data_IF_206085492478
#
_entry.id   IF_206085492478
#
_cell.length_a   1.000
_cell.length_b   1.000
_cell.length_c   1.000
_cell.angle_alpha   90.00
_cell.angle_beta   90.00
_cell.angle_gamma   90.00
#
_symmetry.space_group_name_H-M   'P 1'
#
loop_
_entity.id
_entity.type
_entity.pdbx_description
1 polymer ?
#
# COMPACT_ATOMS: atom_id res chain seq x y z
N UNK A 1 -34.74 -16.92 17.25
CA UNK A 1 -33.35 -17.49 16.66
C UNK A 1 -34.07 -16.88 15.14
N UNK A 2 -33.62 -15.90 14.65
CA UNK A 2 -33.78 -15.49 13.48
C UNK A 2 -32.45 -15.66 12.80
N UNK A 3 -32.17 -17.04 12.08
CA UNK A 3 -31.33 -16.89 11.26
C UNK A 3 -30.89 -15.72 10.02
N UNK A 4 -29.81 -14.81 10.58
CA UNK A 4 -29.47 -13.94 9.67
C UNK A 4 -28.00 -15.02 9.02
N UNK A 5 -28.61 -16.15 7.85
CA UNK A 5 -28.17 -16.63 7.16
C UNK A 5 -26.95 -15.69 6.15
N UNK A 6 -25.12 -15.63 6.41
CA UNK A 6 -24.86 -14.44 5.68
C UNK A 6 -25.26 -14.40 3.79
N UNK A 7 -25.80 -13.89 3.52
CA UNK A 7 -25.67 -13.48 1.62
C UNK A 7 -25.04 -14.16 1.29
N UNK A 8 -24.58 -14.90 0.40
CA UNK A 8 -23.81 -15.51 -0.32
C UNK A 8 -23.07 -15.02 -1.21
N UNK A 9 -21.85 -14.85 -1.50
CA UNK A 9 -21.07 -14.38 -2.25
C UNK A 9 -21.48 -14.37 -3.66
N UNK A 10 -22.87 -13.39 -4.21
CA UNK A 10 -23.02 -13.14 -5.24
C UNK A 10 -22.69 -12.39 -5.71
N UNK A 11 -22.07 -12.56 -6.80
CA UNK A 11 -20.97 -11.23 -7.90
C UNK A 11 -22.05 -10.08 -7.78
N UNK A 12 -21.28 -8.87 -8.29
CA UNK A 12 -22.01 -7.51 -8.79
C UNK A 12 -23.42 -7.87 -9.54
N UNK A 13 -24.72 -7.02 -9.07
CA UNK A 13 -25.61 -7.10 -9.93
C UNK A 13 -24.92 -5.98 -11.35
N UNK A 14 -26.19 -6.36 -12.20
CA UNK A 14 -25.45 -5.13 -13.71
C UNK A 14 -25.52 -3.71 -13.20
N UNK A 15 -26.24 -3.72 -12.20
CA UNK A 15 -27.03 -1.51 -11.52
C UNK A 15 -25.38 -1.56 -10.63
N UNK A 16 -24.58 -2.51 -9.59
CA UNK A 16 -23.73 -2.83 -8.78
C UNK A 16 -22.20 -2.58 -9.69
N UNK A 17 -22.41 -3.34 -11.08
CA UNK A 17 -21.08 -3.57 -11.53
C UNK A 17 -21.11 -2.04 -12.16
N UNK A 18 -21.98 -1.76 -13.37
CA UNK A 18 -22.02 0.02 -13.92
C UNK A 18 -21.06 0.99 -12.24
N UNK A 19 -22.17 1.07 -11.46
CA UNK A 19 -21.47 1.38 -10.11
C UNK A 19 -19.79 1.56 -9.34
N UNK A 20 -19.51 0.16 -10.01
CA UNK A 20 -17.80 0.01 -9.54
C UNK A 20 -17.46 0.20 -10.35
N UNK A 21 -17.32 0.28 -11.72
CA UNK A 21 -16.72 0.80 -13.13
C UNK A 21 -16.91 2.70 -13.37
N UNK A 22 -17.91 3.06 -12.59
CA UNK A 22 -18.13 4.49 -12.39
C UNK A 22 -17.16 5.00 -11.53
N UNK A 23 -16.87 4.36 -10.16
CA UNK A 23 -15.92 4.73 -9.12
C UNK A 23 -15.01 4.19 -9.53
N UNK A 24 -14.08 2.88 -10.23
CA UNK A 24 -12.63 2.71 -10.89
C UNK A 24 -12.08 3.30 -11.64
N UNK A 25 -13.25 4.12 -12.90
CA UNK A 25 -12.97 4.73 -13.82
C UNK A 25 -12.05 6.91 -13.12
N UNK A 26 -13.34 6.71 -12.03
CA UNK A 26 -12.85 8.21 -11.66
C UNK A 26 -11.42 8.36 -11.04
N UNK A 27 -10.41 9.85 -11.57
CA UNK A 27 -9.94 10.05 -11.80
C UNK A 27 -9.15 11.09 -11.00
N UNK A 28 -10.14 12.12 -10.66
CA UNK A 28 -10.30 13.26 -9.26
C UNK A 28 -11.23 13.43 -8.29
N UNK A 29 -11.27 13.46 -7.56
CA UNK A 29 -12.08 14.40 -6.27
C UNK A 29 -13.19 14.98 -7.20
N UNK A 30 -13.11 15.77 -7.98
CA UNK A 30 -14.08 16.53 -9.05
C UNK A 30 -15.25 15.44 -9.94
N UNK A 31 -14.31 14.47 -9.76
CA UNK A 31 -14.87 13.78 -10.72
C UNK A 31 -16.13 12.90 -10.07
N UNK A 32 -15.61 12.56 -8.47
CA UNK A 32 -15.61 12.11 -7.34
C UNK A 32 -17.67 12.28 -6.94
N UNK A 33 -17.39 14.14 -7.09
CA UNK A 33 -18.77 14.28 -6.67
C UNK A 33 -19.72 13.96 -7.79
N UNK A 34 -19.80 14.09 -9.36
CA UNK A 34 -20.33 13.78 -10.06
C UNK A 34 -20.85 12.20 -9.86
N UNK A 35 -20.18 11.27 -9.37
CA UNK A 35 -20.11 10.13 -9.32
C UNK A 35 -21.12 9.65 -7.84
N UNK A 36 -20.82 10.23 -6.60
CA UNK A 36 -21.58 9.97 -5.84
C UNK A 36 -22.89 10.87 -5.80
N UNK A 37 -23.18 12.02 -6.74
CA UNK A 37 -24.09 13.50 -6.05
C UNK A 37 -23.64 14.07 -4.78
N UNK A 38 -22.39 13.72 -3.85
CA UNK A 38 -22.11 14.75 -3.10
C UNK A 38 -22.38 16.44 -3.05
N UNK A 39 -22.55 16.91 -2.26
CA UNK A 39 -21.92 18.49 -2.05
C UNK A 39 -20.77 19.04 -2.43
N UNK A 40 -19.67 17.89 -2.20
CA UNK A 40 -18.12 18.67 -2.30
C UNK A 40 -17.30 17.25 -2.31
N UNK A 41 -16.09 17.42 -2.91
CA UNK A 41 -15.30 16.26 -2.90
C UNK A 41 -15.06 15.81 -1.76
N UNK A 42 -14.87 16.55 -0.63
CA UNK A 42 -15.07 15.54 0.54
C UNK A 42 -15.75 14.49 1.42
N UNK A 43 -17.53 14.88 1.24
CA UNK A 43 -18.00 14.45 1.18
C UNK A 43 -18.58 13.16 0.08
N UNK A 44 -18.15 13.05 -1.37
CA UNK A 44 -17.92 12.10 -2.23
C UNK A 44 -16.70 11.42 -2.25
N UNK A 45 -15.76 11.77 -1.32
CA UNK A 45 -14.85 10.79 -0.58
C UNK A 45 -15.23 9.66 -0.03
N UNK A 46 -15.64 10.04 1.11
CA UNK A 46 -16.20 9.50 1.90
C UNK A 46 -17.49 8.42 1.71
N UNK A 47 -18.41 9.11 0.99
CA UNK A 47 -19.65 7.95 0.32
C UNK A 47 -18.96 7.69 -0.84
N UNK A 48 -17.85 7.23 -1.88
CA UNK A 48 -17.34 6.59 -2.21
C UNK A 48 -16.87 5.43 -1.25
N UNK A 49 -15.93 6.01 -0.33
CA UNK A 49 -15.13 4.32 0.14
C UNK A 49 -16.13 3.60 0.89
N UNK A 50 -17.29 3.96 1.40
CA UNK A 50 -17.78 3.32 2.37
C UNK A 50 -18.99 2.12 0.71
N UNK A 51 -19.31 2.73 -0.31
CA UNK A 51 -19.82 1.86 -1.92
C UNK A 51 -18.70 1.52 -1.78
N UNK A 52 -17.53 1.57 -2.39
CA UNK A 52 -16.41 0.48 -2.72
C UNK A 52 -16.08 -0.16 -2.03
N UNK A 53 -16.14 -0.73 -0.68
CA UNK A 53 -15.91 -1.40 0.19
C UNK A 53 -17.23 -2.46 -0.41
N UNK A 54 -18.02 -1.85 0.15
CA UNK A 54 -19.60 -3.22 -0.44
C UNK A 54 -18.99 -3.65 -1.51
N UNK A 55 -18.75 -2.91 -2.73
CA UNK A 55 -18.75 -3.66 -4.31
C UNK A 55 -17.75 -4.72 -3.98
N UNK A 56 -16.80 -4.16 -3.72
CA UNK A 56 -15.66 -4.77 -3.65
C UNK A 56 -15.56 -5.97 -3.02
N UNK A 57 -16.14 -5.78 -1.15
CA UNK A 57 -16.61 -7.02 -0.42
C UNK A 57 -17.34 -8.84 -1.70
N UNK A 58 -17.98 -7.75 -2.08
CA UNK A 58 -18.63 -8.75 -3.19
C UNK A 58 -17.81 -9.09 -3.91
N UNK A 59 -17.47 -8.45 -4.49
CA UNK A 59 -16.60 -8.70 -6.11
C UNK A 59 -15.60 -10.03 -5.54
N UNK A 60 -14.70 -9.48 -4.66
CA UNK A 60 -13.85 -10.26 -3.96
C UNK A 60 -13.64 -11.26 -3.25
N UNK A 61 -13.15 -12.18 -3.16
CA UNK A 61 -13.00 -13.45 -2.04
C UNK A 61 -11.36 -13.67 -2.14
N UNK A 62 -11.14 -13.48 -0.85
CA UNK A 62 -9.89 -14.14 -0.03
C UNK A 62 -9.51 -15.57 -0.53
N UNK A 63 -8.87 -15.60 -1.62
CA UNK A 63 -8.07 -16.85 -2.15
C UNK A 63 -6.82 -17.26 -1.98
N UNK A 64 -6.63 -18.10 -1.18
CA UNK A 64 -5.13 -18.89 -0.80
C UNK A 64 -4.73 -19.74 -2.16
N UNK A 65 -3.83 -19.16 -2.48
CA UNK A 65 -2.58 -20.15 -3.86
C UNK A 65 -1.81 -20.57 -3.11
N UNK A 66 -0.93 -21.15 -3.52
CA UNK A 66 0.38 -21.43 -2.83
C UNK A 66 1.47 -20.55 -3.34
N UNK A 67 2.60 -20.44 -2.54
CA UNK A 67 3.17 -19.02 -2.24
C UNK A 67 2.94 -18.19 -1.21
N UNK A 68 3.83 -17.40 -1.63
CA UNK A 68 3.31 -16.05 -1.27
C UNK A 68 2.09 -15.28 -1.96
N UNK A 69 1.15 -15.02 -1.01
CA UNK A 69 -0.08 -14.78 -1.59
C UNK A 69 0.47 -13.08 -2.62
N UNK A 70 -0.35 -12.49 -3.55
CA UNK A 70 -0.05 -11.56 -4.32
C UNK A 70 -1.26 -11.24 -5.64
N UNK A 71 -0.59 -10.49 -6.02
CA UNK A 71 -1.48 -10.12 -7.31
C UNK A 71 -0.78 -9.94 -8.45
N UNK A 72 -0.92 -11.19 -9.78
CA UNK A 72 -0.15 -11.20 -10.98
C UNK A 72 -0.37 -10.05 -12.06
N UNK A 73 -0.14 -9.45 -12.64
CA UNK A 73 -0.03 -8.08 -13.22
C UNK A 73 0.64 -8.95 -15.26
N UNK A 74 0.18 -9.11 -16.37
CA UNK A 74 1.42 -9.24 -17.35
C UNK A 74 1.08 -7.69 -17.58
N UNK A 75 1.95 -7.19 -18.55
CA UNK A 75 2.89 -5.99 -19.17
C UNK A 75 3.30 -6.78 -20.32
N UNK A 76 2.99 -6.58 -21.28
CA UNK A 76 3.38 -7.50 -22.82
C UNK A 76 3.68 -8.73 -22.64
N UNK A 77 5.14 -8.87 -22.94
CA UNK A 77 5.66 -10.37 -22.52
C UNK A 77 6.15 -10.70 -21.08
N UNK A 78 6.41 -9.55 -20.15
CA UNK A 78 6.45 -9.79 -18.97
C UNK A 78 5.31 -9.97 -17.52
N UNK A 79 5.63 -10.53 -16.65
CA UNK A 79 4.81 -11.14 -15.90
C UNK A 79 5.08 -10.75 -14.63
N UNK A 80 4.52 -9.80 -14.00
CA UNK A 80 4.89 -9.21 -12.38
C UNK A 80 4.09 -9.57 -11.33
N UNK A 81 4.62 -10.43 -10.43
CA UNK A 81 3.92 -11.02 -9.28
C UNK A 81 4.11 -9.55 -8.33
N UNK A 82 2.85 -8.51 -7.78
CA UNK A 82 3.30 -7.74 -6.60
C UNK A 82 2.57 -8.73 -5.34
N UNK A 83 3.87 -9.13 -4.47
CA UNK A 83 3.29 -9.69 -3.12
C UNK A 83 3.06 -8.86 -2.13
N UNK A 84 2.10 -8.38 -0.77
CA UNK A 84 1.97 -7.67 0.23
C UNK A 84 2.25 -8.46 1.23
N UNK A 85 3.16 -7.85 1.95
CA UNK A 85 3.43 -8.31 3.33
C UNK A 85 3.55 -7.72 4.35
N UNK A 86 3.93 -8.14 5.83
CA UNK A 86 3.62 -7.23 7.08
C UNK A 86 4.44 -5.92 7.16
N UNK A 87 6.12 -6.51 7.09
CA UNK A 87 7.29 -5.91 7.77
C UNK A 87 7.08 -6.02 9.02
N UNK A 88 6.57 -7.40 9.63
CA UNK A 88 6.82 -7.38 11.13
C UNK A 88 8.32 -8.11 11.67
N UNK A 89 9.08 -8.50 10.83
CA UNK A 89 10.52 -8.94 11.07
C UNK A 89 10.27 -10.06 11.94
N UNK A 90 8.87 -10.84 11.79
CA UNK A 90 8.76 -12.13 12.84
C UNK A 90 9.65 -12.99 12.18
N UNK A 91 10.34 -14.44 13.06
CA UNK A 91 10.92 -15.75 12.58
C UNK A 91 10.12 -16.59 11.56
N UNK A 92 8.18 -16.39 11.85
CA UNK A 92 7.62 -17.00 11.31
C UNK A 92 7.55 -16.47 9.52
N UNK A 93 7.38 -15.13 9.39
CA UNK A 93 7.05 -14.12 7.99
C UNK A 93 8.30 -14.66 7.54
N UNK A 94 9.97 -14.35 8.66
CA UNK A 94 11.46 -14.37 7.51
C UNK A 94 11.14 -15.78 7.26
N UNK A 95 10.72 -17.21 7.98
CA UNK A 95 11.05 -18.60 7.32
C UNK A 95 10.32 -18.53 5.92
N UNK A 96 9.11 -17.92 6.40
CA UNK A 96 7.95 -17.87 4.88
C UNK A 96 8.29 -17.99 3.97
N UNK A 97 8.92 -16.29 3.71
CA UNK A 97 9.43 -15.25 2.82
C UNK A 97 10.26 -15.78 2.01
N UNK A 98 11.93 -16.28 3.28
CA UNK A 98 12.78 -16.93 2.56
C UNK A 98 12.39 -18.16 1.60
N UNK A 99 11.45 -19.33 2.25
CA UNK A 99 11.07 -20.56 1.15
C UNK A 99 10.92 -20.18 -0.21
N UNK A 100 10.25 -19.22 -0.08
CA UNK A 100 9.35 -19.37 -1.05
C UNK A 100 10.18 -17.91 -1.99
N UNK A 101 11.13 -17.05 -2.18
CA UNK A 101 11.70 -16.49 -2.36
C UNK A 101 13.01 -17.37 -2.98
N UNK A 102 13.49 -17.82 -1.89
CA UNK A 102 14.56 -19.11 -2.70
C UNK A 102 13.98 -20.19 -4.17
N UNK A 103 12.65 -20.36 -3.99
CA UNK A 103 12.19 -20.70 -5.30
C UNK A 103 11.65 -19.83 -6.14
N UNK A 104 11.76 -18.60 -6.31
CA UNK A 104 11.31 -17.47 -6.82
C UNK A 104 12.73 -17.43 -7.93
N UNK A 105 14.01 -17.64 -7.24
CA UNK A 105 15.24 -17.03 -7.54
C UNK A 105 15.98 -18.83 -8.48
N UNK A 106 15.18 -19.46 -7.76
CA UNK A 106 16.00 -20.97 -8.85
C UNK A 106 15.29 -20.82 -10.11
N UNK A 107 14.43 -20.94 -10.05
CA UNK A 107 13.30 -20.72 -11.40
C UNK A 107 13.84 -19.57 -11.91
N UNK A 108 14.92 -18.72 -12.23
CA UNK A 108 14.91 -17.69 -12.80
C UNK A 108 14.24 -16.12 -12.71
N UNK A 109 13.56 -15.98 -11.84
CA UNK A 109 12.55 -14.67 -11.25
C UNK A 109 13.37 -13.18 -11.20
N UNK A 110 13.39 -12.08 -11.08
CA UNK A 110 14.12 -11.46 -10.55
C UNK A 110 13.09 -10.80 -9.49
N UNK A 111 13.65 -10.64 -8.31
CA UNK A 111 13.14 -10.09 -7.10
C UNK A 111 13.55 -9.23 -6.41
N UNK A 112 12.63 -7.78 -5.97
CA UNK A 112 12.90 -6.62 -6.30
C UNK A 112 11.77 -6.33 -4.72
N UNK A 113 12.27 -5.97 -3.60
CA UNK A 113 11.90 -5.67 -2.00
C UNK A 113 12.10 -4.04 -1.94
N UNK A 114 10.77 -3.31 -1.45
CA UNK A 114 10.53 -2.17 -0.59
C UNK A 114 11.82 -2.13 0.46
N UNK A 115 12.31 -0.78 0.34
CA UNK A 115 13.29 -0.12 0.68
C UNK A 115 12.97 -0.69 1.86
N UNK A 116 14.00 -1.50 3.10
CA UNK A 116 13.90 -2.00 4.33
C UNK A 116 13.89 -3.36 4.10
N UNK A 117 12.95 -4.32 3.44
CA UNK A 117 12.99 -5.38 3.50
C UNK A 117 14.17 -6.13 3.31
N UNK A 118 14.50 -5.83 2.26
CA UNK A 118 15.80 -6.50 1.66
C UNK A 118 16.56 -6.70 2.95
N UNK A 119 16.72 -5.94 3.53
CA UNK A 119 18.08 -5.93 5.27
C UNK A 119 17.25 -6.78 6.02
N UNK A 120 16.14 -6.59 6.27
CA UNK A 120 15.26 -7.27 7.10
C UNK A 120 15.46 -8.85 6.78
N UNK A 121 14.78 -9.47 5.57
CA UNK A 121 14.95 -11.05 5.04
C UNK A 121 15.83 -11.54 4.29
N UNK A 122 16.40 -10.71 3.54
CA UNK A 122 17.51 -10.77 2.43
C UNK A 122 18.81 -10.46 2.06
N UNK A 123 19.54 -9.71 3.13
CA UNK A 123 20.48 -9.45 2.93
C UNK A 123 21.95 -10.35 2.42
N UNK A 124 21.59 -11.50 2.67
CA UNK A 124 22.43 -12.59 2.05
C UNK A 124 21.92 -13.58 1.03
N UNK A 125 20.93 -12.27 0.76
CA UNK A 125 20.25 -12.97 -1.00
C UNK A 125 20.92 -12.48 -1.92
N UNK A 126 22.36 -12.47 -3.06
CA UNK A 126 22.69 -11.81 -3.74
C UNK A 126 21.96 -11.73 -5.37
N UNK A 127 20.95 -12.22 -5.35
CA UNK A 127 19.76 -11.81 -6.30
C UNK A 127 18.65 -11.22 -6.07
N UNK A 128 18.69 -11.12 -4.74
CA UNK A 128 17.29 -9.82 -4.35
C UNK A 128 17.81 -8.42 -4.44
N UNK A 129 16.81 -7.96 -4.36
CA UNK A 129 17.34 -6.35 -4.48
C UNK A 129 16.53 -5.34 -3.95
N UNK A 130 16.99 -4.22 -3.44
CA UNK A 130 16.25 -3.30 -2.55
C UNK A 130 15.83 -2.53 -3.56
N UNK A 131 14.74 -2.01 -3.48
CA UNK A 131 14.03 -0.59 -4.45
C UNK A 131 14.63 0.40 -3.40
N UNK A 132 14.67 1.76 -4.71
CA UNK A 132 15.56 3.34 -4.23
C UNK A 132 13.80 4.07 -3.33
N UNK A 133 12.80 3.44 -3.37
CA UNK A 133 11.55 4.17 -3.18
C UNK A 133 11.64 4.70 -2.10
N UNK A 134 11.69 4.55 -0.92
CA UNK A 134 11.75 5.36 0.16
C UNK A 134 12.87 6.74 0.08
N UNK A 135 13.67 6.02 -0.21
CA UNK A 135 15.19 7.19 -0.45
C UNK A 135 14.21 8.51 -1.56
N UNK A 136 13.42 7.64 -2.71
CA UNK A 136 13.36 8.76 -3.32
C UNK A 136 12.40 9.62 -2.76
N UNK A 137 11.45 8.94 -2.16
CA UNK A 137 10.32 9.82 -1.23
C UNK A 137 10.45 10.82 -0.23
N UNK A 138 11.53 10.66 0.19
CA UNK A 138 12.33 11.39 1.50
C UNK A 138 13.08 12.59 0.35
N UNK A 139 13.88 12.59 -0.86
CA UNK A 139 13.48 13.46 -1.54
C UNK A 139 13.17 14.42 -1.55
N UNK A 140 11.89 14.01 -2.14
CA UNK A 140 11.01 15.05 -3.01
C UNK A 140 9.96 15.86 -1.23
N UNK A 141 9.73 14.66 -0.49
CA UNK A 141 9.18 15.86 1.17
C UNK A 141 10.79 17.12 1.08
N UNK A 142 11.95 16.63 0.90
CA UNK A 142 12.58 18.12 0.72
C UNK A 142 12.97 18.62 -0.07
N UNK A 143 11.98 18.56 -1.03
CA UNK A 143 11.80 19.76 -2.22
C UNK A 143 10.64 20.18 -1.68
N UNK A 144 9.62 19.86 -1.19
CA UNK A 144 8.48 20.23 -0.52
C UNK A 144 8.67 21.50 0.09
N UNK A 145 9.84 21.74 0.39
CA UNK A 145 10.02 22.75 1.76
C UNK A 145 10.80 23.81 1.66
N UNK A 146 10.19 25.05 1.65
CA UNK A 146 11.03 25.86 2.10
C UNK A 146 10.22 26.36 3.64
N UNK A 147 9.64 25.67 4.37
CA UNK A 147 9.60 25.32 5.93
C UNK A 147 9.89 24.09 6.27
N UNK A 148 10.43 23.14 6.51
CA UNK A 148 10.49 21.84 6.24
C UNK A 148 10.13 21.58 8.12
N UNK A 149 9.56 20.34 8.65
CA UNK A 149 10.14 20.20 9.76
C UNK A 149 10.80 19.23 9.81
N UNK A 150 11.46 19.15 8.52
CA UNK A 150 12.98 18.07 8.44
C UNK A 150 14.56 18.69 8.48
N UNK A 151 14.13 19.91 8.81
CA UNK A 151 15.40 21.01 8.58
C UNK A 151 16.37 20.78 10.01
N UNK A 152 16.44 19.85 10.69
CA UNK A 152 17.34 19.76 11.85
C UNK A 152 17.82 18.27 12.04
N UNK A 153 17.63 17.83 11.05
CA UNK A 153 18.69 16.58 10.51
C UNK A 153 20.21 16.42 10.47
N UNK A 154 21.09 15.47 10.98
CA UNK A 154 21.79 15.82 10.53
C UNK A 154 22.75 14.64 9.72
N UNK A 155 23.74 15.05 8.51
CA UNK A 155 23.21 14.67 7.30
C UNK A 155 24.46 13.47 7.15
N UNK A 156 24.31 12.02 8.23
CA UNK A 156 24.98 10.91 7.58
C UNK A 156 23.89 9.78 8.06
N UNK A 157 24.13 9.10 6.72
CA UNK A 157 23.29 7.42 7.09
C UNK A 157 23.10 6.50 7.82
N UNK A 158 24.47 6.22 8.54
CA UNK A 158 24.52 5.29 10.01
C UNK A 158 23.41 5.77 10.72
N UNK A 159 23.51 6.98 10.83
CA UNK A 159 22.42 7.00 12.60
C UNK A 159 20.94 7.06 11.90
N UNK A 160 20.26 7.30 10.62
CA UNK A 160 19.34 7.13 10.33
C UNK A 160 18.30 6.23 10.62
N UNK A 161 18.97 5.45 10.93
CA UNK A 161 18.49 4.14 11.43
C UNK A 161 18.18 3.90 12.36
N UNK A 162 18.92 4.32 13.69
CA UNK A 162 18.74 4.61 14.67
C UNK A 162 17.67 5.86 15.20
N UNK A 163 17.35 6.84 13.96
CA UNK A 163 16.43 7.77 14.04
C UNK A 163 15.09 7.11 13.30
N UNK A 164 14.83 6.64 12.96
CA UNK A 164 13.67 5.92 12.25
C UNK A 164 12.47 5.82 13.83
N UNK A 165 13.00 5.69 15.16
CA UNK A 165 12.35 5.63 16.10
C UNK A 165 11.65 6.96 16.75
N UNK A 166 12.45 8.48 15.88
CA UNK A 166 12.61 9.61 16.61
C UNK A 166 11.53 10.15 15.19
N UNK A 167 11.74 9.96 13.92
CA UNK A 167 10.93 10.06 12.57
C UNK A 167 9.31 9.60 12.83
N UNK A 168 9.53 8.12 13.45
CA UNK A 168 7.95 7.45 13.62
C UNK A 168 7.47 8.08 14.96
N UNK A 169 8.27 8.61 15.76
CA UNK A 169 7.54 9.77 16.83
C UNK A 169 7.34 10.67 16.01
N UNK A 170 7.60 11.68 15.74
CA UNK A 170 6.85 12.70 14.90
C UNK A 170 5.77 13.01 14.12
N UNK A 171 5.76 11.92 12.80
CA UNK A 171 5.09 11.49 11.57
C UNK A 171 4.06 10.84 12.72
N UNK A 172 3.80 10.56 13.88
CA UNK A 172 3.28 9.11 14.58
C UNK A 172 1.99 10.58 15.54
N UNK A 173 2.93 11.69 16.13
CA UNK A 173 2.76 12.70 16.69
C UNK A 173 2.00 13.41 15.53
N UNK A 174 2.32 13.73 14.29
CA UNK A 174 1.53 14.27 13.27
C UNK A 174 -0.11 13.76 12.73
N UNK A 175 0.19 11.87 12.56
CA UNK A 175 -1.00 11.40 12.42
C UNK A 175 -2.01 10.99 13.74
N UNK A 176 -1.52 11.16 14.33
CA UNK A 176 -1.85 10.98 15.51
C UNK A 176 -3.38 12.50 16.10
N UNK A 177 -2.28 13.19 16.07
CA UNK A 177 -3.00 14.97 16.43
C UNK A 177 -3.92 15.19 15.13
N UNK A 178 -3.69 14.55 14.22
CA UNK A 178 -4.52 14.61 12.77
C UNK A 178 -5.69 13.84 13.17
N UNK A 179 -5.82 12.38 13.32
CA UNK A 179 -6.81 12.23 14.12
C UNK A 179 -7.54 12.40 15.23
N UNK A 180 -6.83 13.13 16.00
CA UNK A 180 -7.61 13.45 16.86
C UNK A 180 -8.03 15.03 17.08
N UNK A 181 -7.65 16.01 16.36
CA UNK A 181 -7.83 17.11 15.76
C UNK A 181 -9.14 16.57 15.10
N UNK A 182 -8.96 15.95 14.11
CA UNK A 182 -9.79 15.75 12.96
C UNK A 182 -10.96 14.50 13.69
N UNK A 183 -10.89 14.14 14.57
CA UNK A 183 -12.00 13.38 15.27
C UNK A 183 -13.02 13.67 16.06
N UNK A 184 -13.00 15.33 16.34
CA UNK A 184 -13.72 15.63 16.63
C UNK A 184 -14.60 16.95 15.71
N UNK A 185 -14.20 16.86 14.45
CA UNK A 185 -14.87 17.02 13.38
C UNK A 185 -15.28 16.61 12.18
N UNK A 186 -14.90 15.24 11.90
CA UNK A 186 -14.66 13.99 11.22
C UNK A 186 -15.60 12.75 11.75
N UNK A 187 -15.43 12.40 13.09
CA UNK A 187 -15.50 11.19 13.43
C UNK A 187 -14.92 10.06 13.42
N UNK A 188 -15.18 8.47 14.38
CA UNK A 188 -14.56 7.88 13.95
C UNK A 188 -14.22 6.64 12.89
N UNK A 189 -14.94 7.28 11.68
CA UNK A 189 -14.40 6.55 10.47
C UNK A 189 -13.38 6.94 9.95
N UNK A 190 -13.18 8.31 10.08
CA UNK A 190 -11.79 9.26 9.49
C UNK A 190 -10.35 8.21 9.92
N UNK A 191 -10.61 8.56 11.53
CA UNK A 191 -9.77 7.45 12.58
C UNK A 191 -9.47 6.92 11.84
N UNK A 192 -10.51 5.75 11.80
CA UNK A 192 -9.92 4.31 11.44
C UNK A 192 -9.01 4.63 9.91
N UNK A 193 -9.16 5.11 8.74
CA UNK A 193 -8.76 5.10 7.60
C UNK A 193 -7.07 5.51 7.55
N UNK A 194 -6.98 6.62 8.39
CA UNK A 194 -5.72 7.17 8.90
C UNK A 194 -4.88 6.19 9.41
N UNK A 195 -5.43 5.63 10.82
CA UNK A 195 -4.70 4.53 11.47
C UNK A 195 -4.30 3.36 10.69
N UNK A 196 -5.10 3.09 9.26
CA UNK A 196 -4.54 1.68 8.99
C UNK A 196 -3.58 2.16 8.09
N UNK A 197 -3.56 3.39 7.12
CA UNK A 197 -1.74 4.15 7.42
C UNK A 197 -0.70 4.04 7.71
N UNK A 198 -1.56 4.48 8.99
CA UNK A 198 0.00 4.16 9.91
C UNK A 198 0.33 2.85 10.31
N UNK A 199 -0.51 1.89 10.58
CA UNK A 199 -0.13 0.89 10.77
C UNK A 199 0.73 -0.14 9.81
N UNK A 200 1.09 0.73 8.39
CA UNK A 200 1.95 0.21 7.82
C UNK A 200 3.54 0.56 8.09
N UNK A 201 3.20 1.98 8.97
CA UNK A 201 4.68 2.20 9.34
C UNK A 201 4.88 1.41 10.74
N UNK A 202 4.10 1.92 11.51
CA UNK A 202 4.34 1.53 12.83
C UNK A 202 4.60 0.47 13.92
N UNK A 203 4.96 -0.69 12.78
CA UNK A 203 5.06 -2.47 13.22
C UNK A 203 6.22 -2.49 14.10
N UNK A 204 7.83 -1.70 14.04
CA UNK A 204 8.04 -2.22 14.35
C UNK A 204 8.72 -1.87 16.14
N UNK A 205 8.01 -0.71 16.41
CA UNK A 205 8.08 -0.56 18.16
C UNK A 205 6.93 -0.27 19.25
N UNK A 206 7.33 -0.50 20.32
CA UNK A 206 6.51 -1.24 21.23
C UNK A 206 5.14 -0.50 21.67
N UNK A 207 4.36 0.42 20.75
CA UNK A 207 3.35 0.96 21.19
C UNK A 207 2.32 0.34 20.81
N UNK A 208 1.73 -0.74 21.29
CA UNK A 208 0.83 -1.60 21.01
C UNK A 208 -1.04 -1.23 21.61
N UNK A 209 -0.48 -0.21 22.13
CA UNK A 209 -1.84 0.04 23.44
C UNK A 209 -3.01 0.53 23.15
N UNK A 210 -2.50 1.56 22.03
CA UNK A 210 -3.61 1.87 21.00
C UNK A 210 -3.88 1.68 19.56
N UNK A 211 -3.28 0.99 19.18
CA UNK A 211 -3.68 0.44 17.81
C UNK A 211 -4.75 -0.66 17.84
N UNK A 212 -4.66 -1.37 18.76
CA UNK A 212 -5.72 -2.53 19.38
C UNK A 212 -6.82 -2.70 18.09
N UNK A 213 -7.65 -1.40 18.48
CA UNK A 213 -9.16 -1.27 17.54
C UNK A 213 -9.02 -0.87 16.27
N UNK A 214 -7.66 -0.45 15.43
CA UNK A 214 -7.78 -1.18 13.90
C UNK A 214 -7.86 -2.72 13.87
N UNK A 215 -8.47 -2.42 12.47
CA UNK A 215 -8.63 -4.03 11.79
C UNK A 215 -7.32 -4.37 10.89
N UNK A 216 -6.71 -3.35 10.59
CA UNK A 216 -5.78 -3.57 10.19
C UNK A 216 -4.58 -4.03 10.55
N UNK A 217 -4.37 -3.39 11.69
CA UNK A 217 -3.39 -3.71 13.01
C UNK A 217 -3.91 -5.54 13.20
N UNK A 218 -4.64 -5.71 13.73
CA UNK A 218 -5.22 -7.11 14.20
C UNK A 218 -4.82 -7.90 12.98
N UNK A 219 -5.46 -7.18 11.45
CA UNK A 219 -4.69 -8.52 10.22
C UNK A 219 -3.04 -8.58 10.37
N UNK A 220 -2.47 -7.62 10.48
CA UNK A 220 -1.54 -7.50 10.73
C UNK A 220 -0.19 -8.38 11.52
N UNK A 221 -1.00 -8.20 12.83
CA UNK A 221 -0.71 -9.03 13.82
C UNK A 221 -0.59 -10.58 13.61
N UNK A 222 -1.70 -10.62 13.21
CA UNK A 222 -2.25 -11.81 12.85
C UNK A 222 -1.33 -13.06 11.95
N UNK A 223 -1.24 -12.35 10.49
CA UNK A 223 -0.08 -12.32 9.55
C UNK A 223 1.12 -12.58 9.48
N UNK A 224 1.72 -11.43 10.74
CA UNK A 224 2.85 -12.04 11.22
C UNK A 224 2.95 -12.31 11.83
N UNK A 225 2.13 -13.30 13.35
CA UNK A 225 2.27 -14.99 13.56
C UNK A 225 2.23 -15.60 12.51
N UNK A 226 1.42 -15.94 11.79
CA UNK A 226 0.89 -16.83 10.67
C UNK A 226 0.71 -16.80 9.32
N UNK A 227 2.12 -16.38 8.60
CA UNK A 227 1.77 -16.06 7.23
C UNK A 227 0.64 -16.40 6.38
N UNK A 228 0.46 -17.52 6.54
CA UNK A 228 -1.37 -17.74 6.23
C UNK A 228 -2.43 -16.89 6.18
N UNK A 229 -2.09 -15.58 7.12
CA UNK A 229 -3.21 -15.11 6.55
C UNK A 229 -3.06 -13.82 6.08
N UNK A 230 -2.08 -13.56 5.41
CA UNK A 230 -1.28 -12.55 4.52
C UNK A 230 -2.52 -12.69 3.82
N UNK A 231 -3.39 -13.49 3.36
CA UNK A 231 -4.18 -13.31 2.18
C UNK A 231 -5.57 -12.48 2.45
N UNK A 232 -5.63 -12.50 4.13
CA UNK A 232 -6.95 -11.59 4.29
C UNK A 232 -6.29 -10.08 4.34
N UNK A 233 -4.97 -9.69 5.06
CA UNK A 233 -4.58 -8.54 4.77
C UNK A 233 -4.55 -8.08 3.57
N UNK A 234 -4.28 -8.64 2.76
CA UNK A 234 -3.74 -8.00 1.16
C UNK A 234 -5.48 -8.12 1.23
N UNK A 235 -6.75 -8.92 1.09
CA UNK A 235 -7.90 -8.34 0.76
C UNK A 235 -8.22 -7.35 1.64
N UNK A 236 -8.18 -7.25 2.85
CA UNK A 236 -8.75 -5.39 3.39
C UNK A 236 -7.55 -4.47 2.71
N UNK A 237 -6.47 -4.35 2.37
CA UNK A 237 -6.13 -3.10 1.53
C UNK A 237 -6.93 -2.71 0.20
N UNK A 238 -7.20 -4.14 -0.42
CA UNK A 238 -7.86 -4.05 -1.50
C UNK A 238 -9.13 -3.61 -1.45
N UNK A 239 -10.03 -3.80 -0.50
CA UNK A 239 -11.41 -3.63 -0.37
C UNK A 239 -11.70 -2.07 0.89
N UNK A 240 -10.52 -1.71 1.20
CA UNK A 240 -10.52 -0.31 1.87
C UNK A 240 -9.95 0.60 1.44
N UNK A 241 -8.96 0.56 -0.08
CA UNK A 241 -8.64 1.43 -0.78
C UNK A 241 -8.82 2.11 -2.11
N UNK A 242 -9.89 3.28 -2.48
CA UNK A 242 -9.83 3.63 -3.53
C UNK A 242 -9.36 3.41 -4.71
N UNK A 243 -9.37 3.24 -6.08
CA UNK A 243 -8.46 3.71 -7.03
C UNK A 243 -7.72 4.85 -6.08
N UNK A 244 -6.24 4.50 -6.84
CA UNK A 244 -5.25 5.56 -6.47
C UNK A 244 -5.03 6.42 -6.96
N UNK A 245 -5.49 7.35 -8.29
CA UNK A 245 -5.72 8.83 -8.35
C UNK A 245 -6.50 9.33 -7.13
N UNK A 246 -7.59 8.91 -6.60
CA UNK A 246 -8.22 9.51 -6.08
C UNK A 246 -7.52 9.46 -4.59
N UNK A 247 -6.79 8.38 -3.69
CA UNK A 247 -6.39 8.43 -2.71
C UNK A 247 -4.97 9.47 -2.71
N UNK A 248 -4.78 9.49 -3.85
CA UNK A 248 -3.66 10.76 -3.71
C UNK A 248 -3.73 11.67 -3.56
N UNK A 249 -5.33 12.27 -4.70
CA UNK A 249 -5.33 13.62 -4.43
C UNK A 249 -5.89 14.28 -3.57
N UNK A 250 -6.60 13.03 -2.84
CA UNK A 250 -7.08 13.17 -1.30
C UNK A 250 -6.36 13.49 -0.33
N UNK A 251 -4.87 12.43 -0.22
CA UNK A 251 -3.43 13.08 0.80
C UNK A 251 -3.08 14.19 0.41
N UNK A 252 -2.71 14.52 -0.75
CA UNK A 252 -2.01 15.40 -1.29
C UNK A 252 -2.71 17.05 -0.77
N UNK A 253 -3.99 17.03 -0.66
CA UNK A 253 -4.25 18.59 -0.22
C UNK A 253 -4.42 18.33 1.70
N UNK A 254 -4.17 17.01 2.16
CA UNK A 254 -4.81 17.31 3.57
C UNK A 254 -2.87 17.17 3.85
N UNK A 255 -2.25 16.41 3.64
CA UNK A 255 -1.10 16.16 4.09
C UNK A 255 -0.53 15.34 3.01
N UNK A 256 0.50 16.51 1.65
CA UNK A 256 1.40 16.19 1.25
C UNK A 256 2.69 15.19 1.59
N UNK A 257 2.98 15.33 2.40
CA UNK A 257 4.25 14.88 2.50
C UNK A 257 4.06 13.22 2.96
N UNK A 258 2.53 13.06 3.70
CA UNK A 258 2.38 11.62 3.93
C UNK A 258 1.87 10.84 2.81
N UNK A 259 1.50 11.32 1.47
CA UNK A 259 0.80 11.04 -0.11
C UNK A 259 2.22 10.91 -0.67
N UNK A 260 4.03 11.42 -0.39
CA UNK A 260 4.90 10.98 -0.33
C UNK A 260 5.30 9.51 -0.15
N UNK A 261 5.28 9.25 1.25
CA UNK A 261 5.63 8.13 2.12
C UNK A 261 5.17 7.13 1.78
N UNK A 262 3.76 7.48 1.20
CA UNK A 262 2.73 6.05 0.66
C UNK A 262 2.39 5.88 -0.31
N UNK A 263 1.50 6.68 -1.05
CA UNK A 263 0.41 6.07 -2.12
C UNK A 263 1.89 6.78 -3.40
N UNK A 264 2.78 7.79 -3.47
CA UNK A 264 3.45 8.47 -4.50
C UNK A 264 4.60 6.81 -4.60
N UNK A 265 4.63 6.38 -3.66
CA UNK A 265 5.94 5.44 -3.76
C UNK A 265 5.40 3.98 -4.35
N UNK A 266 4.15 3.59 -4.12
CA UNK A 266 3.37 2.76 -5.34
C UNK A 266 3.76 3.29 -7.02
N UNK A 267 3.54 4.52 -7.66
CA UNK A 267 4.38 4.51 -8.61
C UNK A 267 5.91 4.55 -8.69
N UNK A 268 6.61 5.02 -7.89
CA UNK A 268 8.52 4.79 -7.99
C UNK A 268 8.93 3.12 -8.12
N UNK A 269 8.19 2.44 -7.25
CA UNK A 269 8.14 0.76 -6.93
C UNK A 269 7.59 0.10 -8.27
N UNK A 270 6.19 0.26 -8.95
CA UNK A 270 6.14 0.02 -10.43
C UNK A 270 7.04 0.55 -10.92
N UNK A 271 7.51 1.61 -11.39
CA UNK A 271 8.40 2.02 -12.26
C UNK A 271 10.02 1.63 -12.02
N UNK A 272 10.66 0.89 -10.80
CA UNK A 272 11.69 0.36 -10.48
C UNK A 272 11.41 -1.00 -11.08
N UNK A 273 10.64 -1.56 -10.87
CA UNK A 273 10.42 -2.98 -11.37
C UNK A 273 10.39 -3.39 -13.07
N UNK A 274 9.62 -2.37 -13.60
CA UNK A 274 9.65 -1.91 -14.68
C UNK A 274 10.53 -1.74 -15.56
N UNK A 275 11.39 -0.47 -14.96
CA UNK A 275 12.85 -0.38 -15.58
C UNK A 275 13.71 -1.59 -15.66
N UNK A 276 13.96 -2.12 -14.78
CA UNK A 276 15.43 -3.52 -14.53
C UNK A 276 14.63 -4.52 -15.41
N UNK A 277 12.78 -4.92 -15.59
CA UNK A 277 12.41 -5.76 -16.09
C UNK A 277 12.81 -5.66 -17.73
N UNK A 278 13.40 -6.92 -18.45
CA UNK A 278 13.73 -7.65 -19.51
C UNK A 278 12.26 -8.16 -20.17
N UNK A 279 12.21 -7.96 -21.60
CA UNK A 279 11.15 -9.02 -22.18
C UNK A 279 11.26 -10.18 -22.14
N UNK A 280 10.24 -10.84 -21.69
CA UNK A 280 10.30 -12.53 -20.96
C UNK A 280 10.35 -12.73 -19.42
N UNK A 281 10.68 -11.68 -18.79
CA UNK A 281 10.91 -11.55 -17.30
C UNK A 281 9.33 -12.20 -16.65
N UNK A 282 9.66 -13.13 -15.71
CA UNK A 282 8.75 -12.85 -14.59
C UNK A 282 9.70 -12.26 -13.29
N UNK A 283 8.85 -11.02 -12.81
CA UNK A 283 9.23 -10.80 -11.63
C UNK A 283 8.48 -9.97 -10.33
N UNK A 284 8.73 -10.33 -9.16
CA UNK A 284 7.82 -10.66 -7.54
C UNK A 284 8.50 -9.46 -7.44
N UNK A 285 7.31 -8.22 -6.64
CA UNK A 285 7.82 -7.25 -5.96
C UNK A 285 7.34 -7.56 -4.70
N UNK A 286 7.89 -7.68 -3.63
CA UNK A 286 7.82 -8.14 -2.30
C UNK A 286 7.96 -6.60 -1.40
N UNK A 287 6.36 -6.15 -1.01
CA UNK A 287 6.06 -4.51 -0.74
C UNK A 287 5.16 -4.69 0.73
N UNK A 288 5.00 -3.85 1.52
CA UNK A 288 3.94 -3.67 2.45
C UNK A 288 2.62 -4.21 1.68
N UNK A 289 2.10 -4.68 2.37
CA UNK A 289 0.49 -4.90 1.99
C UNK A 289 -0.52 -3.95 1.67
N UNK A 290 -0.43 -2.87 1.96
CA UNK A 290 -0.65 -1.55 1.74
C UNK A 290 -0.41 -1.19 0.62
N UNK A 291 0.70 -1.18 -0.17
CA UNK A 291 1.45 -1.30 -1.54
C UNK A 291 0.58 -1.90 -2.42
N UNK A 292 0.69 -2.90 -2.51
CA UNK A 292 0.26 -3.61 -3.58
C UNK A 292 -0.73 -3.39 -4.77
N UNK A 293 -1.88 -2.41 -3.84
CA UNK A 293 -3.37 -2.26 -5.05
C UNK A 293 -2.75 -1.00 -5.81
N UNK A 294 -2.01 -0.22 -5.43
CA UNK A 294 -1.09 1.24 -5.93
C UNK A 294 0.04 0.37 -7.11
N UNK A 295 0.81 -0.25 -6.55
CA UNK A 295 1.72 -0.86 -7.15
C UNK A 295 0.39 -1.65 -9.19
N UNK A 296 -0.07 -2.41 -8.50
CA UNK A 296 -1.22 -2.93 -9.61
C UNK A 296 -1.72 -2.06 -10.32
N UNK A 297 -2.21 -0.86 -9.84
CA UNK A 297 -2.65 0.33 -10.86
C UNK A 297 -1.78 0.66 -11.65
N UNK A 298 -0.42 1.10 -11.30
CA UNK A 298 0.48 1.83 -12.10
C UNK A 298 1.09 0.43 -13.02
N UNK A 299 1.25 -0.78 -12.62
CA UNK A 299 1.47 -1.66 -13.74
C UNK A 299 0.78 -2.07 -14.77
N UNK A 300 -0.80 -2.28 -14.87
CA UNK A 300 -1.67 -1.73 -15.24
C UNK A 300 -1.74 -0.76 -16.86
N UNK A 301 -1.93 -0.09 -16.19
CA UNK A 301 -0.87 1.58 -17.17
C UNK A 301 0.01 1.62 -18.09
N UNK A 302 0.99 0.57 -17.99
CA UNK A 302 2.02 -0.13 -18.32
C UNK A 302 1.47 -0.57 -19.46
N UNK A 303 0.86 -1.69 -19.14
CA UNK A 303 -0.07 -2.45 -19.97
C UNK A 303 -0.65 -1.46 -21.06
N UNK A 304 -1.68 -0.61 -20.61
CA UNK A 304 -2.48 0.03 -21.61
C UNK A 304 -2.02 0.92 -22.45
N UNK A 305 -0.55 1.22 -22.21
CA UNK A 305 -0.06 2.35 -22.73
C UNK A 305 -0.26 3.88 -22.15
N UNK A 306 -0.96 3.83 -21.15
CA UNK A 306 -1.05 5.06 -20.43
C UNK A 306 -0.31 6.00 -19.17
N UNK A 307 1.09 4.61 -19.32
CA UNK A 307 2.45 4.96 -18.64
C UNK A 307 3.54 4.61 -19.59
N UNK A 308 4.58 5.30 -19.61
CA UNK A 308 5.89 5.42 -20.21
C UNK A 308 7.38 5.18 -18.91
N UNK A 309 8.72 4.70 -19.02
CA UNK A 309 9.49 5.47 -18.23
C UNK A 309 10.09 6.30 -18.55
N UNK A 310 9.44 7.40 -19.30
CA UNK A 310 9.97 8.67 -19.47
C UNK A 310 10.02 9.57 -18.18
N UNK A 311 11.23 10.13 -18.39
CA UNK A 311 11.62 10.54 -16.99
C UNK A 311 11.96 10.28 -15.53
N UNK A 312 11.96 8.62 -15.77
CA UNK A 312 12.36 7.51 -14.68
C UNK A 312 13.76 7.78 -14.36
N UNK A 313 14.02 8.31 -13.53
CA UNK A 313 15.55 8.32 -13.15
C UNK A 313 15.72 7.55 -12.01
N UNK A 314 17.25 6.99 -11.75
CA UNK A 314 17.60 6.01 -10.29
C UNK A 314 17.72 6.86 -9.72
N UNK A 315 17.67 6.67 -7.96
CA UNK A 315 18.15 8.01 -6.76
C UNK A 315 19.06 7.00 -6.14
N UNK A 316 20.48 7.69 -6.49
CA UNK A 316 21.70 6.51 -5.54
C UNK A 316 21.45 7.04 -3.78
#
# INVERSE_FOLDING_TARGET
>A
MTDVSPTRPGGLTPGQRERFERLRSARSLAELVGVTAADGPHEAYLAAKREWRTLQERRLTPTSTPGVPGTTVAVGDREFHVHGITHADTDAERSFLREHVADFLDSGASVYCEQGIWRMYFADFGAAYEMDDYRWAMERCRELDGDSNLDDLPGNFEGLLEDVDSFTGEFKDAVFSFVDDGSDVYGETFERTLGDLASGFLTSHESLATGDDYESFKLTRRAATDPAHLVHLQHYYRTTFLPQPLEREWLRRHDPELELMTHARNERMADYGMYHASPGDTVHLLVGAAHQPGIEYYLQRFDSGERTLDGFELTE
#
